data_IF_630363067259
#
_entry.id   IF_630363067259
#
_cell.length_a   1.000
_cell.length_b   1.000
_cell.length_c   1.000
_cell.angle_alpha   90.00
_cell.angle_beta   90.00
_cell.angle_gamma   90.00
#
_symmetry.space_group_name_H-M   'P 1'
#
loop_
_entity.id
_entity.type
_entity.pdbx_description
1 polymer ?
2 non-polymer ?
3 non-polymer ?
4 non-polymer ?
5 water ?
#
# COMPACT_ATOMS: atom_id res chain seq x y z
N UNK A 10 26.87 -13.05 2.98
CA UNK A 10 25.70 -13.54 3.83
C UNK A 10 26.13 -14.18 5.17
N UNK A 11 25.64 -13.61 6.27
CA UNK A 11 25.85 -14.14 7.61
C UNK A 11 25.60 -15.65 7.74
N UNK A 12 26.38 -16.26 8.61
CA UNK A 12 26.36 -17.69 8.78
C UNK A 12 24.93 -18.15 9.19
N UNK A 13 24.31 -17.52 10.20
CA UNK A 13 22.97 -17.99 10.63
C UNK A 13 21.95 -18.11 9.44
N UNK A 14 21.99 -17.16 8.51
CA UNK A 14 21.04 -17.12 7.45
C UNK A 14 21.35 -18.16 6.39
N UNK A 15 22.56 -18.08 5.79
CA UNK A 15 23.04 -19.06 4.80
C UNK A 15 22.88 -20.49 5.29
N UNK A 16 22.94 -20.60 6.58
CA UNK A 16 22.64 -21.82 7.21
C UNK A 16 21.22 -22.32 7.05
N UNK A 17 20.27 -21.39 6.77
CA UNK A 17 18.84 -21.71 6.63
C UNK A 17 18.27 -21.54 5.22
N UNK A 18 18.89 -20.63 4.49
CA UNK A 18 18.39 -20.17 3.24
C UNK A 18 19.46 -20.36 2.22
N UNK A 19 19.11 -20.95 1.08
CA UNK A 19 19.98 -20.91 -0.08
C UNK A 19 19.70 -19.62 -0.83
N UNK A 20 20.55 -18.61 -0.69
CA UNK A 20 20.39 -17.38 -1.48
C UNK A 20 20.45 -17.62 -2.99
N UNK A 21 19.87 -16.70 -3.76
CA UNK A 21 19.66 -16.84 -5.19
C UNK A 21 19.46 -15.47 -5.90
N UNK A 22 18.84 -15.45 -7.08
CA UNK A 22 18.77 -14.25 -7.98
C UNK A 22 17.98 -13.05 -7.44
N UNK A 23 18.29 -11.86 -7.95
CA UNK A 23 17.62 -10.63 -7.55
C UNK A 23 16.21 -10.49 -8.13
N UNK A 24 15.29 -10.09 -7.27
CA UNK A 24 13.91 -9.82 -7.67
C UNK A 24 13.65 -8.29 -7.78
N UNK A 25 14.70 -7.50 -7.58
CA UNK A 25 14.66 -6.05 -7.84
C UNK A 25 15.24 -5.19 -6.73
N UNK A 26 15.60 -3.93 -7.05
CA UNK A 26 16.11 -3.02 -6.01
C UNK A 26 15.65 -1.58 -6.12
N UNK A 31 17.34 -4.21 -1.72
CA UNK A 31 17.51 -5.35 -2.60
C UNK A 31 16.61 -6.41 -2.09
N UNK A 32 15.86 -7.02 -2.98
CA UNK A 32 15.04 -8.18 -2.62
C UNK A 32 15.56 -9.31 -3.45
N UNK A 33 15.92 -10.39 -2.77
CA UNK A 33 16.48 -11.59 -3.36
C UNK A 33 15.47 -12.74 -3.27
N UNK A 34 15.46 -13.64 -4.27
CA UNK A 34 14.81 -14.97 -4.18
C UNK A 34 15.75 -15.86 -3.40
N UNK A 35 15.17 -16.77 -2.63
CA UNK A 35 15.93 -17.60 -1.71
C UNK A 35 15.11 -18.86 -1.47
N UNK A 36 15.75 -20.00 -1.20
CA UNK A 36 14.98 -21.21 -0.94
C UNK A 36 15.31 -21.71 0.45
N UNK A 37 14.30 -22.13 1.22
CA UNK A 37 14.56 -22.63 2.57
C UNK A 37 15.40 -23.87 2.44
N UNK A 38 16.47 -23.95 3.22
CA UNK A 38 17.41 -25.02 3.03
C UNK A 38 16.80 -26.43 3.32
N UNK A 39 15.81 -26.52 4.20
CA UNK A 39 15.33 -27.83 4.67
C UNK A 39 14.16 -28.34 3.83
N UNK A 40 13.41 -27.42 3.25
CA UNK A 40 12.19 -27.74 2.53
C UNK A 40 12.32 -27.37 1.08
N UNK A 41 13.30 -26.55 0.72
CA UNK A 41 13.34 -26.01 -0.65
C UNK A 41 12.12 -25.15 -1.08
N UNK A 42 11.25 -24.76 -0.17
CA UNK A 42 10.20 -23.74 -0.44
C UNK A 42 10.86 -22.42 -0.86
N UNK A 43 10.25 -21.71 -1.81
CA UNK A 43 10.76 -20.40 -2.23
C UNK A 43 10.24 -19.34 -1.25
N UNK A 44 11.09 -18.33 -0.98
CA UNK A 44 10.75 -17.16 -0.16
C UNK A 44 11.49 -15.97 -0.72
N UNK A 45 11.20 -14.79 -0.21
CA UNK A 45 11.92 -13.57 -0.68
C UNK A 45 12.60 -13.02 0.55
N UNK A 46 13.73 -12.32 0.38
CA UNK A 46 14.51 -11.81 1.53
C UNK A 46 14.87 -10.37 1.23
N UNK A 47 14.33 -9.42 2.02
CA UNK A 47 14.56 -7.99 1.75
C UNK A 47 15.83 -7.66 2.49
N UNK A 48 16.80 -7.13 1.78
CA UNK A 48 18.07 -6.77 2.39
C UNK A 48 18.12 -5.24 2.60
N UNK A 49 18.34 -4.81 3.83
CA UNK A 49 18.47 -3.38 4.09
C UNK A 49 19.84 -3.15 4.68
N UNK A 50 20.61 -2.27 4.07
CA UNK A 50 21.96 -2.08 4.60
C UNK A 50 22.04 -1.02 5.73
N UNK A 51 23.19 -0.95 6.43
CA UNK A 51 23.40 0.02 7.54
C UNK A 51 24.73 0.73 7.38
N UNK A 67 14.29 2.46 12.45
CA UNK A 67 12.91 2.18 12.07
C UNK A 67 12.78 0.95 11.17
N UNK A 68 13.76 0.05 11.28
CA UNK A 68 13.55 -1.32 10.82
C UNK A 68 12.91 -2.03 11.99
N UNK A 69 13.37 -1.71 13.20
CA UNK A 69 12.74 -2.16 14.44
C UNK A 69 11.21 -2.05 14.33
N UNK A 70 10.75 -0.83 14.04
CA UNK A 70 9.36 -0.52 13.70
C UNK A 70 8.78 -1.43 12.62
N UNK A 71 9.40 -1.52 11.45
CA UNK A 71 8.88 -2.45 10.45
C UNK A 71 8.60 -3.85 11.03
N UNK A 72 9.62 -4.48 11.60
CA UNK A 72 9.50 -5.84 12.17
C UNK A 72 8.38 -5.95 13.19
N UNK A 73 8.36 -5.06 14.18
CA UNK A 73 7.36 -5.06 15.24
C UNK A 73 5.97 -5.08 14.63
N UNK A 74 5.76 -4.22 13.64
CA UNK A 74 4.54 -4.20 12.86
C UNK A 74 4.28 -5.53 12.13
N UNK A 75 5.23 -6.00 11.33
CA UNK A 75 4.93 -7.14 10.50
C UNK A 75 4.57 -8.36 11.32
N UNK A 76 5.14 -8.46 12.52
CA UNK A 76 4.91 -9.57 13.45
C UNK A 76 3.47 -9.47 14.06
N UNK A 77 3.00 -8.25 14.32
CA UNK A 77 1.74 -8.05 15.01
C UNK A 77 0.53 -8.23 14.07
N UNK A 78 0.73 -8.09 12.78
CA UNK A 78 -0.37 -8.02 11.83
C UNK A 78 -0.69 -9.35 11.13
N UNK A 79 -1.97 -9.66 11.04
CA UNK A 79 -2.44 -10.87 10.39
C UNK A 79 -3.59 -10.50 9.42
N UNK A 80 -3.30 -10.45 8.11
CA UNK A 80 -4.35 -10.11 7.14
C UNK A 80 -4.04 -10.62 5.73
N UNK A 81 -5.01 -11.24 5.03
CA UNK A 81 -4.70 -11.90 3.76
C UNK A 81 -4.11 -10.94 2.76
N UNK A 82 -4.39 -9.65 2.87
CA UNK A 82 -3.75 -8.68 1.96
C UNK A 82 -2.57 -7.83 2.55
N UNK A 83 -1.83 -8.39 3.51
CA UNK A 83 -0.71 -7.68 4.07
C UNK A 83 0.37 -8.70 4.18
N UNK A 84 1.55 -8.38 3.65
CA UNK A 84 2.65 -9.32 3.56
C UNK A 84 3.05 -9.82 4.97
N UNK A 85 3.28 -11.12 5.05
CA UNK A 85 3.73 -11.73 6.30
C UNK A 85 5.22 -11.94 6.30
N UNK A 86 5.79 -11.83 7.47
CA UNK A 86 7.22 -11.96 7.69
C UNK A 86 7.36 -13.40 8.15
N UNK A 87 8.49 -14.02 7.81
CA UNK A 87 8.71 -15.41 8.14
C UNK A 87 9.94 -15.57 8.98
N UNK A 88 10.79 -14.57 9.01
CA UNK A 88 12.09 -14.69 9.69
C UNK A 88 12.82 -13.38 9.59
N UNK A 89 13.90 -13.26 10.34
CA UNK A 89 14.52 -11.99 10.39
C UNK A 89 15.93 -12.18 10.90
N UNK A 90 16.92 -11.67 10.18
CA UNK A 90 18.31 -11.69 10.69
C UNK A 90 18.91 -10.30 10.86
N UNK A 91 19.61 -10.09 11.98
CA UNK A 91 20.13 -8.75 12.38
C UNK A 91 21.66 -8.62 12.24
N UNK A 92 22.43 -9.58 12.72
CA UNK A 92 23.88 -9.52 12.42
C UNK A 92 24.21 -8.82 11.05
N UNK A 93 24.67 -7.56 11.14
CA UNK A 93 25.35 -6.77 10.08
C UNK A 93 24.52 -5.97 9.03
N UNK A 94 23.75 -6.64 8.19
CA UNK A 94 22.70 -5.96 7.44
C UNK A 94 21.42 -6.56 7.98
N UNK A 95 20.30 -5.94 7.66
CA UNK A 95 19.05 -6.51 8.07
C UNK A 95 18.60 -7.35 6.91
N UNK A 96 18.09 -8.54 7.22
CA UNK A 96 17.46 -9.40 6.20
C UNK A 96 16.10 -9.74 6.71
N UNK A 97 15.06 -9.36 5.97
CA UNK A 97 13.71 -9.70 6.39
C UNK A 97 13.18 -10.77 5.48
N UNK A 98 12.84 -11.94 6.02
CA UNK A 98 12.39 -13.01 5.15
C UNK A 98 10.89 -12.97 5.00
N UNK A 99 10.40 -12.94 3.76
CA UNK A 99 8.96 -12.74 3.44
C UNK A 99 8.36 -13.81 2.50
N UNK A 100 7.02 -13.93 2.48
CA UNK A 100 6.29 -14.62 1.40
C UNK A 100 6.89 -14.23 0.04
N UNK A 101 6.97 -15.18 -0.88
CA UNK A 101 7.33 -14.83 -2.22
C UNK A 101 6.06 -14.49 -2.97
N UNK A 102 6.07 -13.43 -3.79
CA UNK A 102 4.89 -13.08 -4.55
C UNK A 102 5.23 -13.27 -5.99
N UNK A 103 4.65 -14.28 -6.60
CA UNK A 103 5.11 -14.68 -7.93
C UNK A 103 4.72 -13.63 -8.96
N UNK A 104 3.82 -12.73 -8.58
CA UNK A 104 3.30 -11.82 -9.58
C UNK A 104 4.11 -10.56 -9.79
N UNK A 105 5.05 -10.27 -8.89
CA UNK A 105 5.88 -9.07 -9.01
C UNK A 105 5.18 -7.88 -8.45
N UNK A 106 5.77 -6.70 -8.50
CA UNK A 106 5.11 -5.47 -8.00
C UNK A 106 4.13 -4.93 -9.03
N UNK A 107 3.15 -4.17 -8.59
CA UNK A 107 2.09 -3.74 -9.47
C UNK A 107 2.66 -2.68 -10.39
N UNK A 108 3.68 -1.98 -9.91
CA UNK A 108 4.42 -1.03 -10.72
C UNK A 108 4.65 -1.58 -12.10
N UNK A 109 5.10 -2.84 -12.19
CA UNK A 109 5.45 -3.46 -13.48
C UNK A 109 4.27 -3.64 -14.39
N UNK A 110 3.04 -3.49 -13.90
CA UNK A 110 1.86 -3.67 -14.75
C UNK A 110 1.43 -2.35 -15.33
N UNK A 111 1.87 -1.26 -14.67
CA UNK A 111 1.46 0.11 -15.04
C UNK A 111 2.56 1.01 -15.68
N UNK A 112 3.83 0.65 -15.60
CA UNK A 112 4.85 1.45 -16.27
C UNK A 112 4.46 1.63 -17.71
N UNK A 113 4.69 2.81 -18.24
CA UNK A 113 4.53 3.01 -19.66
C UNK A 113 3.09 3.12 -20.10
N UNK A 114 2.42 4.18 -19.71
CA UNK A 114 1.06 4.33 -20.11
C UNK A 114 0.43 2.99 -20.37
N UNK A 115 0.98 1.96 -19.78
CA UNK A 115 0.37 0.64 -20.00
C UNK A 115 -1.11 0.73 -19.65
N UNK A 116 -1.47 0.30 -18.43
CA UNK A 116 -2.86 0.42 -17.89
C UNK A 116 -3.72 -0.89 -17.86
N UNK A 117 -4.46 -1.04 -16.76
CA UNK A 117 -5.25 -2.25 -16.48
C UNK A 117 -6.72 -2.15 -16.87
N UNK A 118 -7.29 -3.31 -17.18
CA UNK A 118 -8.72 -3.48 -17.49
C UNK A 118 -9.61 -3.06 -16.28
N UNK A 119 -10.64 -2.25 -16.50
CA UNK A 119 -11.35 -1.66 -15.31
C UNK A 119 -11.65 -2.72 -14.18
N UNK A 120 -12.13 -3.89 -14.55
CA UNK A 120 -12.62 -4.91 -13.62
C UNK A 120 -11.53 -5.46 -12.70
N UNK A 121 -10.28 -5.43 -13.17
CA UNK A 121 -9.15 -5.81 -12.34
C UNK A 121 -8.54 -4.65 -11.47
N UNK A 122 -8.51 -3.41 -11.97
CA UNK A 122 -8.48 -2.29 -11.07
C UNK A 122 -9.42 -2.48 -9.85
N UNK A 123 -10.71 -2.75 -10.11
CA UNK A 123 -11.70 -2.98 -9.07
C UNK A 123 -11.22 -4.06 -8.14
N UNK A 124 -10.83 -5.20 -8.70
CA UNK A 124 -10.37 -6.31 -7.88
C UNK A 124 -9.13 -5.94 -6.98
N UNK A 125 -8.08 -5.36 -7.56
CA UNK A 125 -6.93 -4.91 -6.77
C UNK A 125 -7.22 -3.83 -5.71
N UNK A 126 -8.14 -2.93 -6.03
CA UNK A 126 -8.40 -1.78 -5.21
C UNK A 126 -9.31 -2.18 -4.01
N UNK A 127 -10.25 -3.07 -4.24
CA UNK A 127 -10.98 -3.66 -3.12
C UNK A 127 -10.00 -4.12 -2.09
N UNK A 128 -8.96 -4.85 -2.54
CA UNK A 128 -8.08 -5.53 -1.63
C UNK A 128 -7.26 -4.45 -0.92
N UNK A 129 -6.87 -3.43 -1.69
CA UNK A 129 -6.03 -2.37 -1.21
C UNK A 129 -6.80 -1.67 -0.13
N UNK A 130 -8.10 -1.46 -0.32
CA UNK A 130 -8.87 -0.72 0.67
C UNK A 130 -9.06 -1.60 1.92
N UNK A 131 -9.36 -2.88 1.77
CA UNK A 131 -9.41 -3.75 2.97
C UNK A 131 -8.09 -3.73 3.80
N UNK A 132 -6.92 -3.76 3.15
CA UNK A 132 -5.66 -3.81 3.84
C UNK A 132 -5.49 -2.55 4.60
N UNK A 133 -5.61 -1.42 3.93
CA UNK A 133 -5.41 -0.14 4.55
C UNK A 133 -6.44 0.15 5.65
N UNK A 134 -7.70 -0.30 5.46
CA UNK A 134 -8.67 -0.15 6.51
C UNK A 134 -8.12 -0.89 7.69
N UNK A 135 -7.64 -2.11 7.45
CA UNK A 135 -7.10 -2.89 8.56
C UNK A 135 -5.90 -2.20 9.27
N UNK A 136 -5.05 -1.48 8.56
CA UNK A 136 -3.95 -0.84 9.28
C UNK A 136 -4.55 0.19 10.17
N UNK A 137 -5.28 1.12 9.56
CA UNK A 137 -6.01 2.19 10.29
C UNK A 137 -6.83 1.72 11.51
N UNK A 138 -7.56 0.61 11.45
CA UNK A 138 -8.28 0.14 12.64
C UNK A 138 -7.32 -0.32 13.74
N UNK A 139 -6.02 -0.38 13.43
CA UNK A 139 -5.02 -0.97 14.35
C UNK A 139 -4.01 0.14 14.64
N UNK A 140 -4.50 1.34 14.44
CA UNK A 140 -3.75 2.55 14.65
C UNK A 140 -2.49 2.73 13.86
N UNK A 141 -2.39 2.13 12.67
CA UNK A 141 -1.16 2.20 11.83
C UNK A 141 -1.43 3.02 10.61
N UNK A 142 -0.54 3.96 10.29
CA UNK A 142 -0.59 4.67 9.03
C UNK A 142 0.58 4.20 8.25
N UNK A 143 0.35 3.89 6.96
CA UNK A 143 1.36 3.19 6.16
C UNK A 143 2.41 4.18 5.68
N UNK A 144 1.95 5.18 4.96
CA UNK A 144 2.68 6.42 4.76
C UNK A 144 3.55 6.36 3.53
N UNK A 145 3.61 5.18 2.88
CA UNK A 145 4.32 5.00 1.60
C UNK A 145 3.56 4.09 0.57
N UNK A 146 2.25 4.18 0.52
CA UNK A 146 1.48 3.42 -0.46
C UNK A 146 1.90 3.92 -1.84
N UNK A 147 2.33 3.05 -2.72
CA UNK A 147 2.67 3.37 -4.15
C UNK A 147 2.64 2.00 -4.89
N UNK A 148 2.53 1.98 -6.23
CA UNK A 148 2.44 0.66 -6.88
C UNK A 148 3.65 -0.25 -6.68
N UNK A 149 4.81 0.33 -6.43
CA UNK A 149 6.02 -0.43 -6.16
C UNK A 149 5.83 -1.25 -4.88
N UNK A 150 4.84 -0.89 -4.06
CA UNK A 150 4.62 -1.55 -2.73
C UNK A 150 3.34 -2.38 -2.66
N UNK A 151 2.80 -2.68 -3.84
CA UNK A 151 1.65 -3.57 -3.90
C UNK A 151 2.18 -4.74 -4.71
N UNK A 152 2.16 -5.92 -4.09
CA UNK A 152 2.64 -7.13 -4.72
C UNK A 152 1.48 -8.03 -5.13
N UNK A 153 1.69 -8.87 -6.14
CA UNK A 153 0.70 -9.73 -6.77
C UNK A 153 1.02 -11.19 -6.54
N UNK A 154 0.02 -11.95 -6.11
CA UNK A 154 0.13 -13.35 -5.71
C UNK A 154 0.63 -14.28 -6.79
N UNK A 155 0.27 -13.95 -8.01
CA UNK A 155 0.39 -14.82 -9.12
C UNK A 155 0.43 -14.01 -10.41
N UNK A 156 0.79 -14.71 -11.48
CA UNK A 156 0.97 -14.12 -12.79
C UNK A 156 -0.38 -14.05 -13.52
N UNK A 157 -1.44 -14.57 -12.89
CA UNK A 157 -2.79 -14.59 -13.46
C UNK A 157 -3.41 -13.22 -13.16
N UNK A 158 -4.16 -12.63 -14.11
CA UNK A 158 -4.75 -11.28 -13.91
C UNK A 158 -5.55 -11.16 -12.62
N UNK A 159 -6.33 -12.17 -12.28
CA UNK A 159 -7.14 -12.11 -11.09
C UNK A 159 -6.37 -12.81 -9.98
N UNK A 160 -5.95 -12.06 -8.97
CA UNK A 160 -5.07 -12.63 -7.97
C UNK A 160 -5.13 -11.84 -6.70
N UNK A 161 -4.37 -12.27 -5.68
CA UNK A 161 -4.38 -11.56 -4.41
C UNK A 161 -3.30 -10.49 -4.45
N UNK A 162 -3.50 -9.40 -3.72
CA UNK A 162 -2.45 -8.38 -3.66
C UNK A 162 -2.08 -8.27 -2.23
N UNK A 163 -0.79 -8.17 -1.93
CA UNK A 163 -0.42 -7.89 -0.56
C UNK A 163 0.33 -6.62 -0.51
N UNK A 164 0.02 -5.74 0.43
CA UNK A 164 0.80 -4.53 0.56
C UNK A 164 2.10 -4.75 1.36
N UNK A 165 3.18 -4.05 0.99
CA UNK A 165 4.49 -4.16 1.71
C UNK A 165 5.08 -2.81 2.19
N UNK A 166 6.29 -2.89 2.78
CA UNK A 166 7.18 -1.72 3.00
C UNK A 166 6.61 -0.80 4.04
N UNK A 167 6.86 -1.18 5.31
CA UNK A 167 6.42 -0.47 6.53
C UNK A 167 7.57 0.31 7.13
N UNK A 168 8.58 0.55 6.29
CA UNK A 168 9.76 1.23 6.74
C UNK A 168 9.39 2.52 7.40
N UNK A 169 8.40 3.26 6.87
CA UNK A 169 8.07 4.65 7.28
C UNK A 169 6.69 4.82 7.99
N UNK A 170 6.17 3.74 8.56
CA UNK A 170 4.84 3.78 9.10
C UNK A 170 4.89 4.33 10.51
N UNK A 171 3.73 4.82 10.96
CA UNK A 171 3.51 5.46 12.25
C UNK A 171 2.43 4.64 12.94
N UNK A 172 2.74 4.24 14.18
CA UNK A 172 1.79 3.60 15.07
C UNK A 172 1.15 4.74 15.90
N UNK A 173 -0.13 5.07 15.67
CA UNK A 173 -0.91 5.90 16.61
C UNK A 173 -1.20 5.07 17.89
N UNK A 176 -3.56 8.10 23.44
CA UNK A 176 -2.81 8.27 24.66
C UNK A 176 -2.05 9.59 24.81
N UNK A 177 -1.36 10.02 23.74
CA UNK A 177 -0.43 11.19 23.80
C UNK A 177 -1.03 12.60 23.60
N UNK A 178 -2.20 12.71 22.96
CA UNK A 178 -3.03 13.95 23.06
C UNK A 178 -3.36 14.22 24.50
N UNK A 179 -3.46 13.16 25.27
CA UNK A 179 -4.05 13.25 26.57
C UNK A 179 -3.12 13.96 27.51
N UNK A 180 -1.84 13.60 27.41
CA UNK A 180 -0.81 14.28 28.21
C UNK A 180 -0.52 15.74 27.81
N UNK A 181 -0.46 16.05 26.51
CA UNK A 181 -0.33 17.45 26.11
C UNK A 181 -1.55 18.26 26.62
N UNK A 182 -2.79 17.81 26.38
CA UNK A 182 -4.00 18.54 26.80
C UNK A 182 -4.27 18.59 28.27
N UNK A 183 -4.34 17.43 28.96
CA UNK A 183 -4.52 17.42 30.45
C UNK A 183 -3.17 17.49 31.12
N UNK A 186 -0.09 22.27 29.67
CA UNK A 186 -1.30 23.06 29.38
C UNK A 186 -0.99 24.59 29.35
N UNK A 187 -0.86 25.23 30.49
CA UNK A 187 -0.58 26.64 30.59
C UNK A 187 0.74 27.14 29.92
N UNK A 188 1.49 26.04 29.24
CA UNK A 188 2.91 26.51 28.87
C UNK A 188 3.02 26.26 27.41
N UNK A 189 2.01 25.57 26.89
CA UNK A 189 1.99 25.06 25.55
C UNK A 189 1.77 26.16 24.49
N UNK A 190 2.71 26.16 23.51
CA UNK A 190 2.67 27.13 22.43
C UNK A 190 1.35 27.03 21.69
N UNK A 191 0.87 28.16 21.18
CA UNK A 191 -0.39 28.15 20.51
C UNK A 191 -0.20 27.70 19.13
N UNK A 192 -0.08 26.43 18.86
CA UNK A 192 0.17 26.00 17.50
C UNK A 192 0.46 24.57 17.69
N UNK A 193 1.04 24.21 18.86
CA UNK A 193 0.89 22.86 19.37
C UNK A 193 -0.61 22.59 19.66
N UNK A 194 -1.28 23.55 20.30
CA UNK A 194 -2.76 23.58 20.45
C UNK A 194 -3.49 23.48 19.13
N UNK A 195 -3.74 24.56 18.40
CA UNK A 195 -4.23 24.48 17.00
C UNK A 195 -3.89 23.11 16.37
N UNK A 196 -2.66 22.69 16.50
CA UNK A 196 -2.25 21.50 15.78
C UNK A 196 -3.09 20.31 16.14
N UNK A 197 -3.43 20.23 17.42
CA UNK A 197 -4.18 19.12 18.04
C UNK A 197 -5.52 18.85 17.36
N UNK A 198 -6.36 19.85 17.11
CA UNK A 198 -7.58 19.65 16.30
C UNK A 198 -7.35 19.09 14.87
N UNK A 199 -6.22 18.39 14.67
CA UNK A 199 -5.80 17.80 13.40
C UNK A 199 -5.70 16.33 13.68
N UNK A 200 -5.77 16.01 14.97
CA UNK A 200 -5.54 14.66 15.42
C UNK A 200 -6.69 13.86 14.91
N UNK A 201 -6.42 12.66 14.39
CA UNK A 201 -7.46 11.79 13.84
C UNK A 201 -7.62 11.91 12.32
N UNK A 202 -6.72 12.65 11.65
CA UNK A 202 -6.81 12.93 10.21
C UNK A 202 -5.51 12.64 9.49
N UNK A 203 -4.47 12.29 10.20
CA UNK A 203 -3.25 11.85 9.53
C UNK A 203 -3.42 10.61 8.64
N UNK A 204 -4.30 9.68 9.02
CA UNK A 204 -4.55 8.51 8.21
C UNK A 204 -4.99 8.93 6.85
N UNK A 205 -5.57 10.11 6.76
CA UNK A 205 -6.02 10.55 5.47
C UNK A 205 -4.91 10.68 4.40
N UNK A 206 -3.63 10.62 4.75
CA UNK A 206 -2.60 10.67 3.69
C UNK A 206 -2.59 9.33 2.94
N UNK A 207 -2.95 8.22 3.61
CA UNK A 207 -3.05 6.92 2.94
C UNK A 207 -4.15 6.95 1.90
N UNK A 208 -5.29 7.58 2.21
CA UNK A 208 -6.41 7.61 1.26
C UNK A 208 -6.08 8.46 0.07
N UNK A 209 -5.41 9.57 0.28
CA UNK A 209 -4.98 10.31 -0.87
C UNK A 209 -4.15 9.38 -1.75
N UNK A 210 -3.15 8.69 -1.18
CA UNK A 210 -2.20 7.84 -1.91
C UNK A 210 -2.90 6.74 -2.68
N UNK A 211 -3.96 6.20 -2.10
CA UNK A 211 -4.71 5.12 -2.74
C UNK A 211 -5.42 5.72 -3.98
N UNK A 212 -5.83 6.97 -3.87
CA UNK A 212 -6.53 7.60 -4.99
C UNK A 212 -5.55 7.86 -6.10
N UNK A 213 -4.29 8.18 -5.77
CA UNK A 213 -3.30 8.32 -6.83
C UNK A 213 -3.05 6.96 -7.49
N UNK A 214 -2.94 5.88 -6.69
CA UNK A 214 -2.77 4.56 -7.26
C UNK A 214 -3.95 4.24 -8.18
N UNK A 215 -5.16 4.53 -7.73
CA UNK A 215 -6.29 4.12 -8.49
C UNK A 215 -6.25 4.90 -9.79
N UNK A 216 -5.93 6.17 -9.70
CA UNK A 216 -5.98 7.00 -10.89
C UNK A 216 -5.08 6.30 -11.97
N UNK A 217 -3.86 5.96 -11.54
CA UNK A 217 -2.86 5.39 -12.41
C UNK A 217 -3.37 4.08 -13.05
N UNK A 218 -3.72 3.11 -12.21
CA UNK A 218 -4.34 1.87 -12.68
C UNK A 218 -5.45 2.12 -13.70
N UNK A 219 -6.31 3.12 -13.47
CA UNK A 219 -7.46 3.23 -14.34
C UNK A 219 -7.09 3.81 -15.66
N UNK A 220 -6.06 4.63 -15.66
CA UNK A 220 -5.77 5.50 -16.81
C UNK A 220 -4.46 5.16 -17.48
N UNK A 221 -3.53 4.63 -16.70
CA UNK A 221 -2.22 4.37 -17.21
C UNK A 221 -1.30 5.58 -17.21
N UNK A 222 -1.75 6.75 -16.75
CA UNK A 222 -0.82 7.88 -16.59
C UNK A 222 -0.92 8.45 -15.18
N UNK A 223 0.09 9.24 -14.73
CA UNK A 223 0.03 9.81 -13.41
C UNK A 223 -0.78 11.11 -13.36
N UNK A 224 -1.60 11.32 -12.31
CA UNK A 224 -2.32 12.56 -12.22
C UNK A 224 -1.41 13.76 -12.04
N UNK A 225 -0.39 13.66 -11.22
CA UNK A 225 0.57 14.77 -11.12
C UNK A 225 1.96 14.31 -11.63
N UNK A 226 2.65 15.23 -12.29
CA UNK A 226 3.79 14.85 -13.06
C UNK A 226 4.47 16.08 -13.53
N UNK A 227 5.81 16.04 -13.62
CA UNK A 227 6.64 17.16 -14.11
C UNK A 227 6.72 17.19 -15.66
N UNK A 228 6.02 16.26 -16.33
CA UNK A 228 5.90 16.24 -17.82
C UNK A 228 5.24 17.50 -18.40
N UNK A 232 3.69 24.58 -14.60
CA UNK A 232 3.16 24.36 -13.25
C UNK A 232 3.92 23.19 -12.61
N UNK A 233 4.28 23.38 -11.36
CA UNK A 233 5.28 22.55 -10.72
C UNK A 233 4.59 21.52 -9.84
N UNK A 234 5.22 20.35 -9.73
CA UNK A 234 4.76 19.34 -8.83
C UNK A 234 4.10 19.89 -7.55
N UNK A 235 4.80 20.64 -6.70
CA UNK A 235 4.17 21.10 -5.46
C UNK A 235 2.78 21.78 -5.74
N UNK A 236 2.77 22.81 -6.60
CA UNK A 236 1.52 23.52 -6.86
C UNK A 236 0.42 22.58 -7.39
N UNK A 237 0.75 21.79 -8.42
CA UNK A 237 -0.16 20.76 -8.90
C UNK A 237 -0.92 20.11 -7.73
N UNK A 238 -0.18 19.58 -6.74
CA UNK A 238 -0.77 18.77 -5.69
C UNK A 238 -1.59 19.56 -4.63
N UNK A 239 -0.97 20.58 -4.04
CA UNK A 239 -1.66 21.51 -3.17
C UNK A 239 -2.95 22.06 -3.82
N UNK A 240 -2.88 22.61 -5.02
CA UNK A 240 -4.11 23.03 -5.71
C UNK A 240 -5.07 21.84 -5.91
N UNK A 241 -4.54 20.63 -6.07
CA UNK A 241 -5.35 19.46 -6.29
C UNK A 241 -5.75 19.29 -7.74
N UNK A 242 -5.20 20.09 -8.67
CA UNK A 242 -5.60 19.95 -10.09
C UNK A 242 -4.85 18.84 -10.86
N UNK A 243 -5.31 17.60 -10.77
CA UNK A 243 -4.70 16.50 -11.50
C UNK A 243 -4.85 16.76 -12.99
N UNK A 244 -3.95 16.18 -13.76
CA UNK A 244 -3.96 16.19 -15.23
C UNK A 244 -5.05 15.24 -15.82
N UNK A 245 -6.16 15.79 -16.32
CA UNK A 245 -7.30 14.97 -16.74
C UNK A 245 -7.38 14.88 -18.24
N UNK A 246 -7.15 13.69 -18.80
CA UNK A 246 -7.24 13.50 -20.24
C UNK A 246 -8.52 12.78 -20.72
N UNK A 247 -9.51 13.55 -21.21
CA UNK A 247 -10.80 13.05 -21.69
C UNK A 247 -10.69 11.82 -22.60
N UNK A 248 -9.85 11.89 -23.64
CA UNK A 248 -9.61 10.76 -24.59
C UNK A 248 -9.27 9.43 -23.84
N UNK A 249 -8.49 9.53 -22.77
CA UNK A 249 -8.03 8.36 -22.01
C UNK A 249 -9.11 7.87 -21.05
N UNK A 250 -9.64 8.78 -20.24
CA UNK A 250 -10.67 8.44 -19.29
C UNK A 250 -11.98 7.93 -19.87
N UNK A 251 -12.08 7.88 -21.21
CA UNK A 251 -13.38 7.58 -21.85
C UNK A 251 -13.72 6.08 -21.98
N UNK A 252 -12.71 5.24 -21.70
CA UNK A 252 -12.86 3.80 -21.62
C UNK A 252 -13.06 3.46 -20.14
N UNK A 253 -13.36 4.47 -19.33
CA UNK A 253 -13.50 4.24 -17.88
C UNK A 253 -14.92 4.66 -17.44
N UNK A 254 -15.55 3.90 -16.55
CA UNK A 254 -16.90 4.24 -16.13
C UNK A 254 -16.97 5.57 -15.36
N UNK A 255 -18.16 6.15 -15.28
CA UNK A 255 -18.42 7.31 -14.44
C UNK A 255 -18.20 6.97 -12.93
N UNK A 256 -18.68 5.82 -12.47
CA UNK A 256 -18.52 5.48 -11.05
C UNK A 256 -17.05 5.43 -10.64
N UNK A 257 -16.23 4.79 -11.44
CA UNK A 257 -14.82 4.68 -11.08
C UNK A 257 -14.19 6.05 -10.96
N UNK A 258 -14.47 6.92 -11.94
CA UNK A 258 -13.86 8.22 -11.93
C UNK A 258 -14.40 9.00 -10.74
N UNK A 259 -15.71 8.87 -10.48
CA UNK A 259 -16.30 9.50 -9.32
C UNK A 259 -15.52 9.13 -8.04
N UNK A 260 -15.16 7.85 -7.84
CA UNK A 260 -14.31 7.50 -6.66
C UNK A 260 -12.94 8.22 -6.59
N UNK A 261 -12.17 8.20 -7.68
CA UNK A 261 -10.91 8.90 -7.72
C UNK A 261 -11.08 10.34 -7.30
N UNK A 262 -12.12 11.01 -7.83
CA UNK A 262 -12.31 12.44 -7.56
C UNK A 262 -12.53 12.61 -6.08
N UNK A 263 -13.27 11.68 -5.51
CA UNK A 263 -13.53 11.70 -4.08
C UNK A 263 -12.32 11.37 -3.21
N UNK A 264 -11.29 10.70 -3.75
CA UNK A 264 -10.07 10.49 -2.93
C UNK A 264 -9.05 11.59 -3.22
N UNK A 265 -9.00 12.10 -4.42
CA UNK A 265 -8.20 13.27 -4.70
C UNK A 265 -8.75 14.65 -4.16
N UNK A 266 -9.18 14.70 -2.91
CA UNK A 266 -9.68 15.95 -2.31
C UNK A 266 -8.62 16.59 -1.37
N UNK A 267 -8.30 17.87 -1.59
CA UNK A 267 -7.16 18.44 -0.87
C UNK A 267 -7.47 18.64 0.59
N UNK A 268 -8.73 18.88 0.88
CA UNK A 268 -9.13 19.05 2.27
C UNK A 268 -9.09 17.67 2.99
N UNK A 269 -8.18 17.46 3.97
CA UNK A 269 -8.18 16.11 4.55
C UNK A 269 -9.49 15.76 5.26
N UNK A 270 -10.23 16.77 5.73
CA UNK A 270 -11.47 16.47 6.52
C UNK A 270 -12.59 15.88 5.65
N UNK A 271 -12.65 16.37 4.41
CA UNK A 271 -13.70 16.10 3.43
C UNK A 271 -13.35 14.90 2.55
N UNK A 272 -12.07 14.65 2.35
CA UNK A 272 -11.55 13.50 1.61
C UNK A 272 -12.18 12.17 2.05
N UNK A 273 -12.41 11.23 1.12
CA UNK A 273 -12.90 9.89 1.51
C UNK A 273 -11.96 9.07 2.40
N UNK A 274 -12.55 8.47 3.42
CA UNK A 274 -11.89 7.46 4.22
C UNK A 274 -12.04 6.11 3.50
N UNK A 275 -11.29 5.10 3.96
CA UNK A 275 -11.43 3.75 3.44
C UNK A 275 -12.84 3.18 3.66
N UNK A 276 -13.46 3.51 4.78
CA UNK A 276 -14.84 3.07 4.93
C UNK A 276 -15.71 3.66 3.84
N UNK A 277 -15.62 4.97 3.59
CA UNK A 277 -16.49 5.57 2.59
C UNK A 277 -16.20 4.94 1.26
N UNK A 278 -14.92 4.83 0.90
CA UNK A 278 -14.64 4.32 -0.40
C UNK A 278 -15.22 2.91 -0.51
N UNK A 279 -15.24 2.13 0.56
CA UNK A 279 -15.79 0.78 0.42
C UNK A 279 -17.31 0.74 0.28
N UNK A 280 -18.00 1.81 0.67
CA UNK A 280 -19.42 1.80 0.46
C UNK A 280 -19.81 2.44 -0.86
N UNK A 281 -18.85 3.01 -1.55
CA UNK A 281 -19.08 3.77 -2.79
C UNK A 281 -19.70 2.89 -3.86
N UNK A 282 -20.63 3.41 -4.68
CA UNK A 282 -21.32 2.45 -5.58
C UNK A 282 -20.35 1.57 -6.40
N UNK A 283 -19.19 2.11 -6.81
CA UNK A 283 -18.28 1.33 -7.68
C UNK A 283 -17.87 0.01 -7.01
N UNK A 284 -17.62 0.00 -5.70
CA UNK A 284 -17.28 -1.27 -5.05
C UNK A 284 -18.45 -2.20 -4.68
N UNK A 285 -19.69 -1.82 -5.04
CA UNK A 285 -20.90 -2.64 -4.77
C UNK A 285 -21.12 -3.63 -5.93
N UNK A 286 -20.22 -4.60 -5.97
CA UNK A 286 -20.05 -5.49 -7.08
C UNK A 286 -19.92 -6.88 -6.48
N UNK A 287 -21.00 -7.67 -6.44
CA UNK A 287 -20.84 -8.96 -5.74
C UNK A 287 -20.04 -10.05 -6.53
N UNK A 288 -19.78 -9.77 -7.81
CA UNK A 288 -19.00 -10.65 -8.66
C UNK A 288 -17.52 -10.54 -8.47
N UNK A 289 -17.01 -9.30 -8.38
CA UNK A 289 -15.68 -9.07 -7.86
C UNK A 289 -15.58 -9.51 -6.38
N UNK A 290 -16.57 -9.17 -5.55
CA UNK A 290 -16.64 -9.68 -4.18
C UNK A 290 -16.49 -11.20 -4.19
N UNK A 291 -17.17 -11.87 -5.15
CA UNK A 291 -17.17 -13.32 -5.35
C UNK A 291 -15.79 -13.83 -5.65
N UNK A 292 -15.21 -13.23 -6.69
CA UNK A 292 -13.89 -13.60 -7.19
C UNK A 292 -12.93 -13.59 -6.03
N UNK A 293 -12.97 -12.53 -5.21
CA UNK A 293 -12.01 -12.33 -4.13
C UNK A 293 -12.03 -13.47 -3.07
N UNK A 294 -13.21 -13.79 -2.54
CA UNK A 294 -13.41 -14.88 -1.57
C UNK A 294 -12.94 -16.18 -2.18
N UNK A 295 -13.13 -16.30 -3.49
CA UNK A 295 -12.65 -17.45 -4.25
C UNK A 295 -11.15 -17.55 -4.15
N UNK A 296 -10.48 -16.40 -4.29
CA UNK A 296 -9.04 -16.32 -4.23
C UNK A 296 -8.54 -16.53 -2.80
N UNK A 297 -9.21 -15.96 -1.80
CA UNK A 297 -8.86 -16.31 -0.45
C UNK A 297 -8.89 -17.82 -0.29
N UNK A 298 -9.86 -18.50 -0.90
CA UNK A 298 -9.99 -19.94 -0.67
C UNK A 298 -8.89 -20.72 -1.35
N UNK A 299 -8.64 -20.44 -2.64
CA UNK A 299 -7.53 -21.07 -3.36
C UNK A 299 -6.27 -21.04 -2.50
N UNK A 300 -5.99 -19.92 -1.81
CA UNK A 300 -4.77 -19.81 -0.96
C UNK A 300 -4.70 -20.70 0.29
N UNK A 301 -5.82 -21.33 0.62
CA UNK A 301 -5.90 -22.30 1.71
C UNK A 301 -6.32 -23.72 1.24
#
# INVERSE_FOLDING_TARGET
GPLGSHMSVYPKALRDEYIMSKTLGSGACGEVKLAFERKTCKKVAIKIISKRKFAIGSAREADPALNVETEIEILKKLNHPCIIKIKNFFDAEDYYIVLELMEGGELFDKVVGNKRLKEATCKLYFYQMLLAVQYLHENGIIHRDLKPENVLLSSQEEDCLIKITDFGHSKILGETSLMRTLCGTPTYLAPEVLVSVGTAGYNRAVDCWSLGVILFICLSGYPPFSEHRTQVSLKDQITSGKYNFIPEVWAEVSEKALDLVKKLLVVDPKARFTTEEALRHPWLQDEDMKRKFQDLLSEENESTALPQVLAQPSTSRKRPREGEAEGAE
#
